data_IF_366483923060
#
_entry.id   IF_366483923060
#
_cell.length_a   1.000
_cell.length_b   1.000
_cell.length_c   1.000
_cell.angle_alpha   90.00
_cell.angle_beta   90.00
_cell.angle_gamma   90.00
#
_symmetry.space_group_name_H-M   'P 1'
#
loop_
_entity.id
_entity.type
_entity.pdbx_description
1 polymer ?
#
# COMPACT_ATOMS: atom_id res chain seq x y z
N UNK A 1 -1.21 11.85 -7.84
CA UNK A 1 -0.26 10.54 -8.89
C UNK A 1 -0.86 9.23 -8.82
N UNK A 2 -0.21 8.29 -9.10
CA UNK A 2 -0.57 7.19 -9.08
C UNK A 2 -0.90 6.77 -7.71
N UNK A 3 0.19 7.04 -6.35
CA UNK A 3 0.67 6.72 -5.74
C UNK A 3 -0.53 7.03 -4.35
N UNK A 4 -0.79 8.43 -4.72
CA UNK A 4 -2.02 8.83 -3.99
C UNK A 4 -3.23 7.94 -4.26
N UNK A 5 -3.93 7.75 -5.76
CA UNK A 5 -4.93 6.66 -5.81
C UNK A 5 -4.52 5.01 -5.23
N UNK A 6 -3.51 5.01 -5.33
CA UNK A 6 -3.29 3.56 -4.46
C UNK A 6 -3.40 3.72 -2.81
N UNK A 7 -3.28 4.73 -2.09
CA UNK A 7 -3.25 5.28 -0.67
C UNK A 7 -4.93 5.26 -0.23
N UNK A 8 -5.87 5.91 -1.69
CA UNK A 8 -7.03 6.33 -1.61
C UNK A 8 -8.08 4.77 -1.35
N UNK A 9 -7.20 4.00 -1.97
CA UNK A 9 -7.86 2.11 -2.38
C UNK A 9 -7.33 2.09 -1.08
N UNK A 10 -6.60 1.78 -0.77
CA UNK A 10 -5.63 1.51 0.63
C UNK A 10 -6.62 1.59 1.92
N UNK A 11 -6.31 3.25 2.36
CA UNK A 11 -7.62 3.43 3.18
C UNK A 11 -9.16 2.96 3.07
N UNK A 12 -9.57 3.42 2.01
CA UNK A 12 -11.00 2.70 1.36
C UNK A 12 -11.14 0.87 2.40
N UNK A 13 -10.42 0.19 1.28
CA UNK A 13 -10.38 -1.23 1.80
C UNK A 13 -9.66 -1.64 3.07
N UNK A 14 -9.19 -1.03 3.83
CA UNK A 14 -8.38 -1.07 5.14
C UNK A 14 -10.29 -0.85 6.39
N UNK A 15 -11.01 0.58 5.54
CA UNK A 15 -12.55 0.81 6.43
C UNK A 15 -13.24 -0.63 6.44
N UNK A 16 -13.19 -1.05 5.26
CA UNK A 16 -14.20 -1.98 5.10
C UNK A 16 -13.63 -3.22 5.46
N UNK A 17 -12.45 -3.70 5.62
CA UNK A 17 -12.17 -4.70 6.39
C UNK A 17 -12.41 -6.14 6.25
N UNK A 18 -12.94 -6.55 4.62
CA UNK A 18 -13.48 -7.27 4.12
C UNK A 18 -13.27 -9.27 4.96
N UNK A 19 -12.23 -9.22 5.49
CA UNK A 19 -11.94 -10.97 5.53
C UNK A 19 -11.72 -10.57 6.99
N UNK A 20 -11.85 -12.20 7.99
CA UNK A 20 -12.37 -12.67 8.93
C UNK A 20 -10.51 -12.50 9.44
N UNK A 21 -9.34 -12.90 8.72
CA UNK A 21 -8.06 -12.66 9.50
C UNK A 21 -7.69 -12.95 7.86
N UNK A 22 -6.58 -12.25 8.07
CA UNK A 22 -5.82 -11.82 6.40
C UNK A 22 -5.68 -10.59 5.74
N UNK A 23 -6.35 -9.44 6.16
CA UNK A 23 -6.94 -8.42 5.45
C UNK A 23 -5.42 -7.44 5.19
N UNK A 24 -4.69 -7.66 5.78
CA UNK A 24 -3.00 -7.23 5.75
C UNK A 24 -2.41 -7.70 4.70
N UNK A 25 -2.51 -8.56 4.21
CA UNK A 25 -1.86 -9.66 3.36
C UNK A 25 -2.51 -9.48 1.85
N UNK A 26 -3.86 -9.43 1.79
CA UNK A 26 -4.66 -9.65 0.69
C UNK A 26 -4.62 -8.10 0.34
N UNK A 27 -4.91 -6.59 1.38
CA UNK A 27 -4.48 -5.82 0.54
C UNK A 27 -3.22 -4.70 -0.02
N UNK A 28 -2.03 -5.53 0.59
CA UNK A 28 -0.73 -4.90 -0.19
C UNK A 28 -0.96 -5.72 -1.53
N UNK A 29 -1.52 -7.09 -1.65
CA UNK A 29 -1.10 -7.75 -2.79
C UNK A 29 -1.79 -7.30 -3.91
N UNK A 30 -3.26 -6.85 -3.18
CA UNK A 30 -4.28 -6.49 -4.60
C UNK A 30 -3.46 -5.10 -5.05
N UNK A 31 -2.65 -4.26 -4.20
CA UNK A 31 -2.15 -2.53 -4.45
C UNK A 31 -0.68 -3.25 -5.23
N UNK A 32 -0.33 -4.60 -5.24
CA UNK A 32 0.85 -5.17 -5.88
C UNK A 32 0.13 -5.17 -7.26
N UNK A 33 -0.61 -5.99 -7.48
CA UNK A 33 -1.63 -5.95 -8.60
C UNK A 33 -1.70 -5.10 -9.32
N UNK A 34 -2.62 -4.10 -8.87
CA UNK A 34 -3.06 -2.59 -9.16
C UNK A 34 -2.03 -2.11 -10.13
N UNK A 35 -1.20 -2.11 -9.10
CA UNK A 35 0.90 -1.20 -10.06
C UNK A 35 1.18 -1.72 -10.90
N UNK A 36 1.03 -3.48 -11.09
CA UNK A 36 1.81 -4.37 -11.61
C UNK A 36 1.19 -3.74 -13.01
N UNK A 37 -0.06 -3.83 -13.10
CA UNK A 37 -1.58 -3.69 -14.31
C UNK A 37 -1.04 -2.18 -14.81
N UNK A 38 -0.23 -1.07 -14.26
CA UNK A 38 0.24 0.03 -14.51
C UNK A 38 1.32 0.42 -15.28
N UNK A 39 2.05 -0.57 -14.81
CA UNK A 39 3.21 -1.18 -15.74
C UNK A 39 4.41 -0.40 -14.29
N UNK A 40 4.08 -0.42 -13.00
CA UNK A 40 4.79 -0.19 -12.14
C UNK A 40 5.15 -0.92 -11.23
N UNK A 41 5.99 -1.48 -10.69
CA UNK A 41 6.40 -2.49 -9.20
C UNK A 41 6.19 -1.91 -7.98
N UNK A 42 5.37 -2.52 -6.82
CA UNK A 42 5.17 -1.68 -5.82
C UNK A 42 5.31 -2.66 -4.57
N UNK A 43 6.13 -2.35 -3.87
CA UNK A 43 6.79 -3.52 -2.62
C UNK A 43 6.39 -2.77 -1.04
N UNK A 44 5.66 -3.21 -0.82
CA UNK A 44 5.02 -2.78 0.89
C UNK A 44 5.49 -4.00 1.81
N UNK A 45 6.27 -5.05 1.61
CA UNK A 45 6.43 -6.07 2.61
C UNK A 45 6.71 -5.91 3.97
N UNK A 46 6.58 -5.69 4.97
CA UNK A 46 7.12 -5.43 5.96
C UNK A 46 8.14 -6.33 6.76
N UNK A 47 8.19 -7.20 6.58
CA UNK A 47 9.81 -8.09 7.30
C UNK A 47 11.10 -7.71 6.82
N UNK A 48 11.26 -6.62 5.63
CA UNK A 48 12.54 -6.57 5.19
C UNK A 48 12.59 -4.97 5.50
N UNK A 49 11.37 -4.10 6.17
CA UNK A 49 11.90 -2.87 6.44
C UNK A 49 11.19 -2.27 7.68
N UNK A 50 11.59 -2.59 9.44
CA UNK A 50 10.94 -1.63 10.18
C UNK A 50 10.17 -0.47 9.85
N UNK A 51 10.61 0.60 8.84
CA UNK A 51 9.86 1.90 8.92
C UNK A 51 9.01 1.77 8.03
N UNK A 52 8.95 0.67 6.94
CA UNK A 52 7.54 0.25 6.21
C UNK A 52 6.98 0.04 6.99
N UNK A 53 6.93 -0.72 7.63
CA UNK A 53 5.72 -1.28 8.71
C UNK A 53 5.41 -0.42 9.48
N UNK A 54 6.23 0.48 10.06
CA UNK A 54 5.74 1.41 10.78
C UNK A 54 4.81 2.94 10.09
N UNK A 55 5.41 2.96 9.14
CA UNK A 55 4.21 4.18 8.58
C UNK A 55 3.35 3.60 7.92
N UNK A 56 3.49 2.14 7.27
CA UNK A 56 1.89 1.42 7.15
C UNK A 56 1.02 0.85 7.51
N UNK A 57 1.20 0.64 8.73
CA UNK A 57 0.80 0.72 10.42
C UNK A 57 -0.13 1.68 10.60
N UNK A 58 1.15 3.30 10.80
CA UNK A 58 0.13 4.37 11.36
C UNK A 58 -0.35 5.08 10.60
N UNK A 59 -0.41 4.61 8.97
CA UNK A 59 -1.35 5.99 8.14
C UNK A 59 -2.67 4.20 7.84
N UNK A 60 -2.69 3.54 8.31
CA UNK A 60 -3.84 2.87 8.22
C UNK A 60 -4.81 2.44 9.36
N UNK A 61 -4.06 2.71 10.77
CA UNK A 61 -4.41 3.06 12.27
C UNK A 61 -5.13 4.51 11.84
N UNK A 62 -4.60 5.60 11.32
CA UNK A 62 -4.92 6.89 11.56
C UNK A 62 -5.70 7.33 10.44
N UNK A 63 -5.85 6.80 9.54
CA UNK A 63 -5.95 7.06 7.79
C UNK A 63 -5.66 8.18 7.46
N UNK A 64 -4.61 8.34 7.81
CA UNK A 64 -3.44 9.56 7.51
C UNK A 64 -2.95 9.18 5.83
N UNK A 65 -3.61 9.27 4.96
CA UNK A 65 -3.54 9.09 3.02
C UNK A 65 -2.25 9.83 2.66
N UNK A 66 -1.95 10.94 4.16
CA UNK A 66 -1.03 11.35 3.48
C UNK A 66 0.49 10.91 3.53
N UNK A 67 0.23 10.43 4.62
CA UNK A 67 1.52 9.30 5.29
C UNK A 67 1.46 8.09 3.96
N UNK A 68 0.46 7.00 3.67
CA UNK A 68 0.26 6.24 2.77
C UNK A 68 0.41 6.98 1.40
N UNK A 69 0.39 7.68 0.73
CA UNK A 69 0.73 8.43 -0.22
C UNK A 69 2.03 8.62 -0.29
N UNK A 70 2.92 9.28 1.03
CA UNK A 70 4.18 9.54 0.92
C UNK A 70 5.26 7.83 1.06
N UNK A 71 4.53 6.87 1.35
CA UNK A 71 5.03 5.71 1.23
C UNK A 71 4.95 4.70 0.13
N UNK A 72 3.73 5.28 -0.59
CA UNK A 72 3.88 4.52 -1.74
C UNK A 72 4.34 4.78 -2.78
N UNK A 73 4.86 6.20 -3.02
CA UNK A 73 5.86 6.88 -3.40
C UNK A 73 7.24 6.89 -3.59
N UNK A 74 7.43 6.64 -2.06
CA UNK A 74 9.00 5.86 -1.81
C UNK A 74 9.23 4.40 -2.39
N UNK A 75 8.26 3.86 -2.81
CA UNK A 75 8.49 2.06 -2.89
C UNK A 75 7.88 1.51 -4.34
N UNK A 76 6.93 2.93 -5.03
CA UNK A 76 6.86 2.54 -6.60
C UNK A 76 8.32 2.68 -7.22
N UNK A 77 8.30 1.54 -8.63
CA UNK A 77 9.35 2.05 -9.26
C UNK A 77 8.66 1.55 -10.88
N UNK A 78 9.12 1.73 -11.53
CA UNK A 78 8.90 1.89 -13.24
C UNK A 78 9.46 0.03 -13.39
N UNK A 79 8.55 -0.88 -14.11
CA UNK A 79 8.72 -2.12 -14.76
C UNK A 79 9.90 -1.52 -15.91
N UNK A 80 11.02 -1.20 -15.86
CA UNK A 80 11.62 -1.14 -16.37
C UNK A 80 12.46 -2.15 -16.76
N UNK A 81 11.75 -2.98 -18.07
CA UNK A 81 12.71 -4.25 -18.68
C UNK A 81 13.99 -3.90 -19.29
#
# INVERSE_FOLDING_TARGET
MISEKLAEILDNINYLHPFREGNGRTQREFLRLLALEKGFTLNLTPPDNKSVYERYMKGTIESDVNTLTELIFERIDTNEK
#
